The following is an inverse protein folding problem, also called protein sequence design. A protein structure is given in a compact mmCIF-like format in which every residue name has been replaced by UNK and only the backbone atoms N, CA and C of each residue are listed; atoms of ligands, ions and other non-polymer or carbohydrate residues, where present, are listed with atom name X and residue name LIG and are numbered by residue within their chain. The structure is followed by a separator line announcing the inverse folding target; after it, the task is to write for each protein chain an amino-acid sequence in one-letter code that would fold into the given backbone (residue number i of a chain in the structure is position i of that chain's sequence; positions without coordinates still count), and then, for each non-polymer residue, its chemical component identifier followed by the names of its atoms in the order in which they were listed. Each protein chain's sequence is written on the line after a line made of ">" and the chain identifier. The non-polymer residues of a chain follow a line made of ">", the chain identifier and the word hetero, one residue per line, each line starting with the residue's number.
data_IF_712652340345
#
_entry.id   IF_712652340345
#
_cell.length_a   1.000
_cell.length_b   1.000
_cell.length_c   1.000
_cell.angle_alpha   90.00
_cell.angle_beta   90.00
_cell.angle_gamma   90.00
#
_symmetry.space_group_name_H-M   'P 1'
#
loop_
_entity.id
_entity.type
_entity.pdbx_description
1 polymer ?
#
# COMPACT_ATOMS: atom_id res chain seq x y z
N UNK A 1 1.07 -34.78 -3.35
CA UNK A 1 -0.19 -33.35 -2.95
C UNK A 1 0.82 -32.88 -1.93
N UNK A 2 0.18 -31.44 -1.31
CA UNK A 2 1.16 -30.09 -0.64
C UNK A 2 1.66 -31.21 0.16
N UNK A 3 2.78 -30.93 0.66
CA UNK A 3 3.85 -31.19 1.98
C UNK A 3 3.22 -31.45 2.99
N UNK A 4 2.71 -30.20 3.09
CA UNK A 4 1.67 -29.33 4.33
C UNK A 4 0.85 -29.77 4.82
N UNK A 5 0.04 -30.29 3.78
CA UNK A 5 -1.52 -30.35 3.96
C UNK A 5 -2.40 -29.16 3.13
N UNK A 6 -3.81 -29.65 2.56
CA UNK A 6 -4.70 -28.69 1.85
C UNK A 6 -4.98 -27.57 2.81
N UNK A 7 -5.25 -27.67 4.42
CA UNK A 7 -5.93 -26.45 4.92
C UNK A 7 -4.26 -25.54 4.94
N UNK A 8 -3.41 -26.30 5.16
CA UNK A 8 -1.97 -24.89 5.12
C UNK A 8 -1.86 -24.32 4.05
N UNK A 9 -2.05 -25.24 2.65
CA UNK A 9 -2.10 -24.53 1.74
C UNK A 9 -3.32 -23.27 1.48
N UNK A 10 -4.56 -23.69 1.40
CA UNK A 10 -5.26 -22.35 1.65
C UNK A 10 -5.23 -21.39 2.34
N UNK A 11 -4.18 -21.52 3.89
CA UNK A 11 -4.36 -20.37 4.48
C UNK A 11 -3.39 -19.50 4.26
N UNK A 12 -2.40 -20.21 3.64
CA UNK A 12 -1.02 -19.58 2.75
C UNK A 12 -1.46 -18.61 1.69
N UNK A 13 -2.19 -19.12 1.16
CA UNK A 13 -3.04 -18.16 -0.36
C UNK A 13 -3.76 -17.27 0.97
N UNK A 14 -4.70 -17.48 1.55
CA UNK A 14 -5.40 -16.60 2.31
C UNK A 14 -5.00 -15.64 3.15
N UNK A 15 -3.74 -15.62 3.47
CA UNK A 15 -3.34 -14.72 4.39
C UNK A 15 -2.13 -13.65 3.42
N UNK A 16 -1.80 -14.20 2.82
CA UNK A 16 -0.83 -13.85 1.19
C UNK A 16 -1.32 -12.49 0.78
N UNK A 17 -2.84 -13.18 0.35
CA UNK A 17 -3.75 -12.44 -0.30
C UNK A 17 -3.97 -10.73 0.37
N UNK A 18 -4.92 -11.37 1.49
CA UNK A 18 -4.66 -10.24 2.78
C UNK A 18 -3.76 -9.17 3.14
N UNK A 19 -2.22 -9.68 3.16
CA UNK A 19 -1.33 -8.96 3.30
C UNK A 19 -0.64 -8.03 1.89
N UNK A 20 -1.29 -8.15 0.83
CA UNK A 20 -1.12 -7.55 -0.38
C UNK A 20 -2.35 -6.82 -0.68
N UNK A 21 -3.28 -7.14 -0.09
CA UNK A 21 -4.90 -5.86 0.06
C UNK A 21 -4.57 -5.19 0.51
N UNK A 22 -4.22 -5.41 2.53
CA UNK A 22 -3.87 -4.43 3.03
C UNK A 22 -2.52 -3.03 3.49
N UNK A 23 -1.51 -4.20 2.49
CA UNK A 23 -0.48 -3.45 2.20
C UNK A 23 -0.98 -1.92 1.34
N UNK A 24 -2.01 -2.33 -0.15
CA UNK A 24 -2.41 -1.79 -1.06
C UNK A 24 -2.87 -0.62 -0.66
N UNK A 25 -4.29 -0.77 0.47
CA UNK A 25 -5.25 -0.02 1.24
C UNK A 25 -4.25 0.51 1.67
N UNK A 26 -3.51 0.83 2.86
CA UNK A 26 -2.55 1.41 3.57
C UNK A 26 -1.74 2.44 2.65
N UNK A 27 -1.31 2.43 1.67
CA UNK A 27 -0.55 3.48 0.04
C UNK A 27 -1.60 3.90 -0.18
N UNK A 28 -3.03 3.68 -0.21
CA UNK A 28 -4.01 4.10 -0.97
C UNK A 28 -4.54 5.28 0.22
N UNK A 29 -4.80 4.88 1.81
CA UNK A 29 -4.93 5.73 2.50
C UNK A 29 -4.29 6.80 2.60
N UNK A 30 -2.81 6.45 2.81
CA UNK A 30 -1.59 7.39 3.21
C UNK A 30 -1.42 8.29 1.51
N UNK A 31 -1.76 8.12 0.83
CA UNK A 31 -1.77 8.82 -0.42
C UNK A 31 -2.75 9.87 0.08
N UNK A 32 -4.00 9.33 0.52
CA UNK A 32 -5.38 10.04 0.27
C UNK A 32 -4.93 10.86 1.63
N UNK A 33 -4.21 10.64 2.81
CA UNK A 33 -3.85 11.45 3.89
C UNK A 33 -3.03 13.04 3.15
N UNK A 34 -1.85 12.20 2.59
CA UNK A 34 -0.94 13.70 1.78
C UNK A 34 -1.81 14.57 1.28
N UNK A 35 -2.51 14.16 0.04
CA UNK A 35 -3.57 14.47 -0.76
C UNK A 35 -4.27 15.97 0.22
N UNK A 36 -4.75 15.68 0.71
CA UNK A 36 -5.69 16.37 1.91
C UNK A 36 -4.68 17.23 2.88
N UNK A 37 -3.61 16.99 3.22
CA UNK A 37 -2.64 17.74 3.98
C UNK A 37 -1.43 18.47 3.14
N UNK A 38 -1.85 18.30 1.31
CA UNK A 38 -0.90 19.51 0.71
C UNK A 38 -2.02 20.52 0.01
N UNK A 39 -3.00 19.93 -0.23
CA UNK A 39 -4.22 20.29 -1.07
C UNK A 39 -4.84 20.97 -0.49
N UNK A 40 -5.51 20.86 1.05
CA UNK A 40 -6.00 21.71 1.60
C UNK A 40 -5.31 21.73 3.26
N UNK A 41 -4.69 22.57 3.35
CA UNK A 41 -3.99 22.42 4.72
C UNK A 41 -4.92 22.87 5.67
N UNK A 42 -5.46 23.91 5.53
CA UNK A 42 -6.37 24.85 6.32
C UNK A 42 -7.70 23.31 6.97
N UNK A 43 -8.31 22.81 6.33
CA UNK A 43 -9.19 22.24 6.88
C UNK A 43 -8.09 20.84 6.94
N UNK A 44 -7.24 20.48 7.04
CA UNK A 44 -6.69 19.12 7.45
C UNK A 44 -7.05 18.89 8.78
N UNK A 45 -6.97 19.41 9.43
CA UNK A 45 -7.54 19.16 10.97
C UNK A 45 -8.91 18.95 11.56
N UNK A 46 -9.79 19.32 10.33
CA UNK A 46 -11.12 19.09 10.42
C UNK A 46 -11.47 17.97 9.77
N UNK A 47 -11.17 17.73 8.59
CA UNK A 47 -11.29 16.21 7.72
C UNK A 47 -10.29 15.44 8.44
N UNK A 48 -9.10 15.29 8.69
CA UNK A 48 -8.37 14.20 9.32
C UNK A 48 -8.24 13.76 10.79
N UNK A 49 -9.14 12.81 11.11
CA UNK A 49 -9.58 12.97 12.62
C UNK A 49 -8.81 11.71 13.07
N UNK A 50 -8.84 11.16 14.26
CA UNK A 50 -8.04 10.21 14.52
C UNK A 50 -9.59 8.99 14.34
N UNK A 51 -11.01 9.17 15.14
CA UNK A 51 -12.01 8.55 14.84
C UNK A 51 -12.09 8.39 13.51
N UNK A 52 -12.37 9.22 12.39
CA UNK A 52 -12.74 8.75 10.96
C UNK A 52 -11.84 7.93 10.13
N UNK A 53 -9.86 7.97 10.35
CA UNK A 53 -9.09 7.24 9.86
C UNK A 53 -9.00 5.94 10.94
N UNK A 54 -9.31 5.84 11.70
CA UNK A 54 -10.04 4.41 12.75
C UNK A 54 -10.75 3.92 12.05
N UNK A 55 -11.50 4.53 11.59
CA UNK A 55 -13.06 3.97 10.80
C UNK A 55 -13.14 3.69 9.42
N UNK A 56 -11.92 4.38 8.47
CA UNK A 56 -11.55 3.74 7.64
C UNK A 56 -10.48 2.99 7.09
N UNK A 57 -9.84 2.68 8.12
CA UNK A 57 -9.23 1.66 8.61
C UNK A 57 -9.61 0.45 8.53
N UNK A 58 -11.00 0.59 9.56
CA UNK A 58 -11.29 -1.18 10.40
C UNK A 58 -12.55 -1.70 8.90
N UNK A 59 -12.93 -0.34 8.21
CA UNK A 59 -13.68 -0.54 6.56
C UNK A 59 -13.30 -0.91 5.79
N UNK A 60 -11.88 -0.79 5.73
CA UNK A 60 -10.96 -1.22 4.42
C UNK A 60 -11.04 -2.58 4.99
N UNK A 61 -10.42 -2.96 6.16
CA UNK A 61 -9.80 -4.62 6.90
C UNK A 61 -11.35 -5.60 6.53
N UNK A 62 -12.50 -4.98 6.35
CA UNK A 62 -13.67 -5.89 6.74
C UNK A 62 -13.89 -6.05 5.31
N UNK A 63 -13.60 -5.21 4.30
CA UNK A 63 -14.08 -4.99 2.97
C UNK A 63 -12.90 -6.06 2.41
N UNK A 64 -11.84 -5.95 3.06
CA UNK A 64 -10.98 -7.42 2.61
C UNK A 64 -11.08 -8.50 2.88
N UNK A 65 -10.98 -8.64 4.09
CA UNK A 65 -11.56 -10.37 4.81
C UNK A 65 -12.73 -10.57 3.64
N UNK A 66 -13.90 -9.86 3.54
CA UNK A 66 -15.19 -10.37 2.80
C UNK A 66 -14.52 -10.49 1.51
N UNK A 67 -13.33 -10.02 0.77
CA UNK A 67 -13.12 -9.89 -0.69
C UNK A 67 -12.24 -11.56 -1.05
N UNK A 68 -11.34 -11.83 -0.03
CA UNK A 68 -10.44 -12.46 0.07
C UNK A 68 -11.27 -13.88 0.36
N UNK A 69 -12.38 -14.00 1.55
CA UNK A 69 -12.86 -15.13 1.33
C UNK A 69 -14.06 -15.22 0.17
N UNK A 70 -14.23 -14.18 -0.43
CA UNK A 70 -15.52 -14.64 -1.61
C UNK A 70 -14.53 -14.81 -3.00
N UNK A 71 -13.15 -15.03 -3.13
CA UNK A 71 -12.12 -14.78 -3.94
C UNK A 71 -11.88 -16.55 -3.82
N UNK A 72 -11.24 -16.93 -2.27
CA UNK A 72 -11.12 -18.39 -1.89
C UNK A 72 -12.44 -19.49 -1.80
N UNK A 73 -13.78 -18.56 -1.57
CA UNK A 73 -15.02 -19.58 -1.48
C UNK A 73 -14.97 -21.10 -1.82
N UNK A 74 -14.47 -21.61 -3.13
CA UNK A 74 -14.25 -22.44 -3.47
C UNK A 74 -12.97 -24.16 -2.88
N UNK A 75 -12.17 -23.33 -2.44
CA UNK A 75 -11.15 -24.28 -2.09
C UNK A 75 -11.32 -23.80 -0.85
N UNK A 76 -12.25 -23.26 -0.01
CA UNK A 76 -12.83 -23.28 1.47
C UNK A 76 -14.18 -24.45 1.59
N UNK A 77 -14.87 -24.76 0.27
CA UNK A 77 -15.64 -25.85 0.32
C UNK A 77 -15.40 -26.88 0.26
N UNK A 78 -13.65 -27.00 -0.69
CA UNK A 78 -13.30 -28.56 -0.85
C UNK A 78 -11.98 -27.88 -1.17
N UNK A 79 -11.06 -28.09 -0.11
CA UNK A 79 -9.75 -27.82 0.31
C UNK A 79 -8.80 -28.41 -0.72
N UNK A 80 -7.56 -28.44 -1.50
CA UNK A 80 -7.18 -29.16 -2.49
C UNK A 80 -7.82 -29.35 -3.72
N UNK A 81 -9.11 -29.02 -3.64
CA UNK A 81 -9.88 -29.21 -5.49
C UNK A 81 -8.36 -28.68 -6.45
N UNK A 82 -7.77 -27.88 -6.57
CA UNK A 82 -6.76 -27.44 -7.20
C UNK A 82 -5.76 -28.36 -7.42
N UNK A 83 -5.03 -28.77 -5.63
CA UNK A 83 -4.08 -29.30 -5.92
C UNK A 83 -3.10 -30.24 -6.89
N UNK A 84 -2.58 -30.10 -7.57
CA UNK A 84 -2.16 -31.16 -7.95
C UNK A 84 -0.86 -32.18 -7.05
N UNK A 85 -1.05 -33.23 -7.46
CA UNK A 85 -0.35 -34.13 -6.00
C UNK A 85 1.33 -34.22 -6.30
N UNK A 86 2.04 -33.36 -7.05
CA UNK A 86 3.33 -33.52 -7.67
C UNK A 86 3.66 -32.43 -5.64
N UNK A 87 3.24 -31.62 -4.94
CA UNK A 87 4.14 -31.35 -3.86
C UNK A 87 4.18 -29.64 -4.64
N UNK A 88 3.26 -28.93 -5.12
CA UNK A 88 2.76 -27.89 -5.53
C UNK A 88 1.58 -27.50 -4.44
N UNK A 89 1.32 -26.23 -3.91
CA UNK A 89 0.16 -25.16 -3.46
C UNK A 89 -0.02 -24.53 -4.70
N UNK A 90 -0.94 -24.63 -5.03
CA UNK A 90 -2.12 -24.42 -6.51
C UNK A 90 -3.69 -24.01 -6.19
N UNK A 91 -3.73 -22.92 -6.20
CA UNK A 91 -5.61 -22.26 -6.12
C UNK A 91 -5.73 -21.69 -8.18
N UNK A 92 -6.61 -22.92 -8.21
CA UNK A 92 -7.04 -22.32 -9.73
C UNK A 92 -8.88 -21.20 -9.41
N UNK A 93 -8.30 -20.22 -10.22
CA UNK A 93 -9.56 -19.21 -10.31
C UNK A 93 -10.23 -19.04 -11.43
N UNK A 94 -11.90 -19.33 -11.68
CA UNK A 94 -12.36 -18.69 -12.77
C UNK A 94 -11.15 -17.39 -13.76
N UNK A 95 -11.83 -17.41 -15.07
CA UNK A 95 -11.35 -16.31 -15.54
C UNK A 95 -12.04 -14.85 -15.30
N UNK A 96 -13.22 -15.17 -14.85
CA UNK A 96 -13.75 -14.04 -14.60
C UNK A 96 -13.72 -13.64 -13.30
N UNK A 97 -13.36 -14.71 -12.43
CA UNK A 97 -12.58 -14.12 -10.47
C UNK A 97 -11.55 -13.18 -11.02
N UNK A 98 -10.41 -14.16 -12.00
CA UNK A 98 -9.16 -13.64 -11.76
C UNK A 98 -9.45 -11.81 -12.91
N UNK A 99 -10.44 -11.67 -13.67
CA UNK A 99 -10.71 -10.25 -14.16
C UNK A 99 -11.21 -9.61 -12.85
N UNK A 100 -11.72 -10.01 -12.46
CA UNK A 100 -12.12 -8.79 -11.06
C UNK A 100 -11.45 -8.86 -10.24
N UNK A 101 -10.38 -9.36 -9.95
CA UNK A 101 -9.07 -9.54 -9.00
C UNK A 101 -8.36 -8.12 -9.50
N UNK A 102 -7.51 -8.46 -11.42
CA UNK A 102 -7.43 -7.46 -11.93
C UNK A 102 -7.68 -5.67 -11.63
N UNK A 103 -9.14 -5.75 -11.97
CA UNK A 103 -9.79 -4.46 -11.97
C UNK A 103 -9.17 -4.24 -9.82
N UNK A 104 -9.68 -5.00 -8.92
CA UNK A 104 -9.87 -4.70 -7.67
C UNK A 104 -8.33 -4.15 -7.26
N UNK A 105 -7.69 -5.50 -7.43
CA UNK A 105 -5.86 -5.66 -6.73
C UNK A 105 -5.00 -4.36 -7.31
N UNK A 106 -5.27 -4.41 -8.66
CA UNK A 106 -4.18 -3.48 -9.35
C UNK A 106 -4.77 -1.96 -9.85
N UNK A 107 -5.91 -2.25 -10.73
CA UNK A 107 -6.18 -1.12 -11.74
C UNK A 107 -7.03 0.38 -10.48
N UNK A 108 -8.13 -0.09 -10.07
CA UNK A 108 -8.42 0.62 -8.92
C UNK A 108 -7.49 1.55 -7.99
N UNK A 109 -6.62 0.37 -7.71
CA UNK A 109 -5.83 1.28 -6.65
C UNK A 109 -4.84 2.12 -7.50
N UNK A 110 -3.70 1.41 -8.62
CA UNK A 110 -3.59 2.54 -9.27
C UNK A 110 -3.81 4.29 -9.69
N UNK A 111 -4.98 3.55 -10.35
CA UNK A 111 -5.60 4.88 -10.34
C UNK A 111 -6.25 6.19 -9.59
N UNK A 112 -6.28 5.45 -8.79
CA UNK A 112 -6.66 6.57 -7.75
C UNK A 112 -5.53 6.71 -6.94
N UNK A 113 -4.72 6.13 -7.01
CA UNK A 113 -2.92 6.55 -6.29
C UNK A 113 -2.23 8.06 -7.21
N UNK A 114 -2.63 7.45 -8.80
CA UNK A 114 -1.91 7.98 -9.99
C UNK A 114 -2.71 9.60 -9.89
N UNK A 115 -4.00 9.51 -10.21
CA UNK A 115 -4.46 10.39 -9.79
C UNK A 115 -4.38 11.72 -8.49
N UNK A 116 -4.28 10.90 -7.51
CA UNK A 116 -4.40 11.87 -6.12
C UNK A 116 -2.83 12.29 -6.36
N UNK A 117 -2.07 11.81 -7.09
CA UNK A 117 -0.52 12.26 -7.24
C UNK A 117 -0.55 13.54 -8.33
N UNK A 118 -1.10 13.22 -9.27
CA UNK A 118 -1.23 14.46 -10.10
C UNK A 118 -1.69 15.62 -10.17
N UNK A 119 -2.69 15.75 -9.33
CA UNK A 119 -3.46 16.67 -8.44
C UNK A 119 -2.18 17.37 -7.43
N UNK A 120 -1.47 16.76 -6.49
CA UNK A 120 -0.60 16.89 -5.57
C UNK A 120 0.79 17.33 -6.21
N UNK A 121 1.15 16.79 -7.75
CA UNK A 121 1.76 17.61 -8.14
C UNK A 121 1.95 18.78 -8.78
N UNK A 122 0.43 19.61 -9.17
CA UNK A 122 -0.34 20.27 -9.87
C UNK A 122 -0.42 21.88 -9.12
N UNK A 123 -0.76 21.17 -7.81
CA UNK A 123 -0.43 22.06 -6.69
C UNK A 123 0.58 22.51 -6.17
N UNK A 124 1.41 21.40 -5.81
CA UNK A 124 2.91 21.77 -5.58
C UNK A 124 3.63 23.27 -6.23
N UNK A 125 3.71 22.81 -8.10
CA UNK A 125 4.07 23.53 -8.89
C UNK A 125 3.14 25.01 -8.99
N UNK A 126 2.36 24.77 -8.89
CA UNK A 126 0.87 25.78 -8.97
C UNK A 126 1.74 26.95 -7.79
N UNK A 127 1.90 26.49 -6.43
CA UNK A 127 2.61 27.41 -5.56
C UNK A 127 3.82 27.66 -5.43
N UNK A 128 4.63 26.67 -6.03
CA UNK A 128 6.04 27.48 -6.37
C UNK A 128 6.39 28.33 -7.29
N UNK A 129 5.47 28.49 -8.30
CA UNK A 129 5.44 29.28 -9.21
C UNK A 129 4.64 30.68 -8.95
N UNK A 130 3.85 30.61 -7.85
CA UNK A 130 3.08 32.11 -7.29
C UNK A 130 3.82 32.47 -6.36
N UNK A 131 4.85 31.53 -5.79
CA UNK A 131 6.16 32.10 -4.99
C UNK A 131 7.08 32.68 -5.49
N UNK A 132 7.64 32.53 -6.68
CA UNK A 132 8.59 33.55 -7.61
C UNK A 132 8.20 34.61 -7.79
N UNK A 133 7.05 35.11 -8.15
CA UNK A 133 6.45 36.44 -8.21
C UNK A 133 6.21 37.49 -6.60
N UNK A 134 6.47 36.96 -5.56
CA UNK A 134 6.51 37.38 -4.82
C UNK A 134 7.03 37.83 -3.74
N UNK A 135 8.23 39.55 -3.76
CA UNK A 135 9.57 39.46 -3.47
C UNK A 135 9.51 40.26 -2.09
N UNK A 136 10.05 39.65 -1.17
CA UNK A 136 11.06 40.67 0.02
C UNK A 136 10.21 41.26 1.13
N UNK A 137 9.09 40.94 1.82
CA UNK A 137 8.69 41.58 3.42
C UNK A 137 7.92 40.95 4.23
N UNK A 138 8.09 39.46 4.34
CA UNK A 138 7.03 38.39 5.49
C UNK A 138 8.29 37.67 5.26
N UNK A 139 9.45 37.43 5.55
CA UNK A 139 10.45 36.88 5.61
C UNK A 139 10.75 35.49 6.40
N UNK A 140 10.30 35.59 7.78
CA UNK A 140 10.05 34.61 8.66
C UNK A 140 8.94 34.01 8.73
N UNK A 141 7.72 34.37 8.54
CA UNK A 141 6.40 33.47 8.43
C UNK A 141 6.83 32.81 7.39
N UNK A 142 7.28 33.00 6.04
CA UNK A 142 7.70 32.58 4.79
C UNK A 142 8.44 31.88 4.89
N UNK A 143 9.79 31.56 5.89
CA UNK A 143 10.74 30.36 5.99
C UNK A 143 9.77 29.23 7.00
N UNK A 144 9.37 29.14 7.74
CA UNK A 144 8.29 28.06 8.15
C UNK A 144 7.41 27.33 7.50
N UNK A 145 6.84 28.26 6.57
CA UNK A 145 6.15 27.89 5.75
C UNK A 145 6.42 26.95 4.33
N UNK A 146 7.61 27.66 4.12
CA UNK A 146 8.30 26.96 2.87
C UNK A 146 9.11 25.42 3.69
N UNK A 147 9.15 25.72 5.02
CA UNK A 147 10.29 24.61 5.13
C UNK A 147 9.25 23.24 5.44
N UNK A 148 7.99 23.66 6.33
CA UNK A 148 7.36 22.58 6.15
C UNK A 148 6.37 22.12 4.67
N UNK A 149 6.24 23.31 3.89
CA UNK A 149 6.07 22.83 1.77
C UNK A 149 7.45 21.91 1.66
N UNK A 150 8.36 22.27 1.94
CA UNK A 150 9.55 21.10 1.32
C UNK A 150 9.40 19.90 2.01
N UNK A 151 9.27 19.62 3.33
CA UNK A 151 9.10 18.46 4.09
C UNK A 151 7.74 17.38 3.46
N UNK A 152 7.21 18.56 2.98
CA UNK A 152 5.52 17.56 2.38
C UNK A 152 5.60 17.33 1.51
N UNK A 153 6.50 18.14 0.65
CA UNK A 153 6.89 17.31 -1.15
C UNK A 153 7.65 16.35 -1.21
N UNK A 154 9.15 16.32 -0.02
CA UNK A 154 9.51 15.31 0.08
C UNK A 154 8.70 14.19 0.26
N UNK A 155 7.85 13.86 1.56
CA UNK A 155 6.68 13.08 2.30
C UNK A 155 6.41 12.55 0.49
N UNK A 156 5.81 13.37 -0.10
CA UNK A 156 4.94 13.11 -1.59
C UNK A 156 5.44 12.37 -2.75
N UNK A 157 7.11 12.83 -2.48
CA UNK A 157 8.30 12.28 -3.48
C UNK A 157 8.66 10.54 -3.13
N UNK A 158 8.48 10.29 -2.09
CA UNK A 158 8.38 9.07 -1.38
C UNK A 158 7.01 7.98 -1.50
N UNK A 159 6.11 8.81 -1.38
CA UNK A 159 4.77 8.67 -1.70
C UNK A 159 4.70 8.06 -3.48
N UNK A 160 5.56 8.45 -4.18
CA UNK A 160 5.52 8.51 -5.78
C UNK A 160 6.62 7.21 -5.67
N UNK A 161 7.49 6.71 -4.89
CA UNK A 161 8.43 5.56 -4.65
C UNK A 161 7.59 4.40 -4.92
N UNK A 162 6.58 4.13 -3.80
CA UNK A 162 5.54 3.55 -3.25
C UNK A 162 5.08 2.96 -4.25
N UNK A 163 4.39 3.70 -5.73
CA UNK A 163 3.65 3.22 -6.95
C UNK A 163 4.71 3.20 -7.53
N UNK A 164 5.82 3.23 -7.68
CA UNK A 164 6.08 2.68 -8.76
C UNK A 164 6.85 0.63 -8.19
N UNK A 165 6.80 1.06 -7.17
CA UNK A 165 7.72 -0.79 -6.65
C UNK A 165 6.27 -0.95 -6.57
N UNK A 166 5.08 -0.47 -6.69
CA UNK A 166 3.67 -1.22 -6.35
C UNK A 166 3.43 -1.94 -8.04
N UNK A 167 4.13 -0.85 -8.80
CA UNK A 167 3.63 -1.43 -10.27
C UNK A 167 4.88 -2.44 -10.89
N UNK A 168 5.91 -2.45 -9.78
CA UNK A 168 6.97 -3.43 -10.68
C UNK A 168 6.33 -4.43 -10.13
N UNK A 169 6.22 -4.54 -8.76
CA UNK A 169 6.05 -5.95 -8.40
C UNK A 169 4.26 -6.65 -8.99
N UNK A 170 3.76 -5.34 -9.34
CA UNK A 170 2.14 -6.31 -9.63
C UNK A 170 1.92 -6.21 -11.06
N UNK A 171 2.34 -5.80 -11.59
CA UNK A 171 2.37 -5.37 -13.50
C UNK A 171 2.96 -6.53 -14.06
N UNK A 172 3.79 -7.08 -13.93
CA UNK A 172 4.51 -8.07 -14.73
C UNK A 172 3.29 -9.16 -14.49
N UNK A 173 3.11 -9.67 -13.57
CA UNK A 173 1.67 -10.94 -13.17
C UNK A 173 0.77 -11.26 -14.17
N UNK A 174 0.00 -9.63 -14.39
CA UNK A 174 -1.06 -9.17 -14.89
C UNK A 174 -1.00 -9.63 -16.20
N UNK A 175 0.14 -9.18 -16.76
CA UNK A 175 0.99 -8.73 -18.10
C UNK A 175 1.19 -9.99 -18.54
N UNK A 176 1.59 -11.13 -18.09
CA UNK A 176 2.18 -12.43 -17.95
C UNK A 176 0.47 -13.11 -18.50
N UNK A 177 -0.03 -13.02 -17.16
CA UNK A 177 -1.51 -13.50 -17.30
C UNK A 177 -2.38 -13.63 -18.54
N UNK A 178 -2.39 -12.05 -18.78
CA UNK A 178 -3.34 -11.89 -20.21
C UNK A 178 -2.40 -11.97 -21.68
N UNK A 179 -1.57 -11.74 -21.49
CA UNK A 179 -0.71 -11.60 -22.62
C UNK A 179 0.07 -12.49 -23.24
N UNK A 180 0.37 -13.88 -22.21
CA UNK A 180 1.11 -15.14 -22.86
C UNK A 180 0.37 -16.04 -22.73
N UNK A 181 -0.19 -16.48 -23.96
CA UNK A 181 -1.35 -17.46 -23.92
C UNK A 181 -0.39 -19.09 -23.97
N UNK A 182 0.63 -18.64 -24.35
CA UNK A 182 1.17 -19.63 -24.34
C UNK A 182 2.68 -20.15 -23.10
N UNK A 183 2.47 -21.64 -22.30
CA UNK A 183 3.42 -21.68 -21.39
C UNK A 183 4.12 -21.52 -20.62
N UNK A 184 3.63 -20.38 -18.76
CA UNK A 184 3.94 -20.18 -17.98
C UNK A 184 4.85 -21.56 -17.36
N UNK A 185 5.99 -21.73 -17.10
CA UNK A 185 6.72 -22.89 -17.15
C UNK A 185 6.32 -22.33 -15.50
N UNK A 186 6.22 -23.47 -14.44
CA UNK A 186 5.84 -23.26 -12.92
C UNK A 186 7.26 -22.26 -12.84
N UNK A 187 8.52 -22.32 -13.00
CA UNK A 187 9.66 -21.08 -12.43
C UNK A 187 8.77 -19.65 -12.69
N UNK A 188 8.36 -19.43 -13.70
CA UNK A 188 7.94 -18.08 -14.21
C UNK A 188 6.94 -17.60 -13.37
N UNK A 189 5.81 -18.32 -13.13
CA UNK A 189 4.85 -18.39 -12.01
C UNK A 189 5.18 -17.77 -10.62
N UNK A 190 6.48 -18.80 -10.30
CA UNK A 190 7.13 -18.98 -8.83
C UNK A 190 7.73 -17.59 -8.85
N UNK A 191 8.77 -17.08 -10.12
CA UNK A 191 9.19 -15.72 -10.07
C UNK A 191 8.57 -14.38 -9.62
N UNK A 192 7.02 -14.51 -10.36
CA UNK A 192 5.95 -13.71 -10.18
C UNK A 192 5.18 -13.40 -9.12
N UNK A 193 4.99 -14.65 -8.29
CA UNK A 193 4.27 -14.46 -7.03
C UNK A 193 5.75 -14.29 -6.44
N UNK A 194 6.23 -14.23 -6.22
CA UNK A 194 7.93 -13.81 -5.15
C UNK A 194 8.08 -12.19 -5.74
N UNK A 195 7.33 -11.58 -6.36
CA UNK A 195 7.39 -10.10 -6.71
C UNK A 195 6.04 -9.57 -6.33
N UNK A 196 5.37 -10.51 -6.53
CA UNK A 196 3.80 -9.58 -5.71
C UNK A 196 4.20 -9.95 -3.80
N UNK A 197 4.84 -10.76 -3.84
CA UNK A 197 4.69 -10.93 -2.01
C UNK A 197 5.75 -9.48 -1.90
N UNK A 198 7.09 -9.49 -2.74
CA UNK A 198 8.25 -8.08 -2.11
C UNK A 198 7.68 -6.69 -1.79
N UNK A 199 6.17 -6.91 -2.70
CA UNK A 199 5.43 -5.48 -2.61
C UNK A 199 5.24 -4.99 -1.16
N UNK A 200 4.81 -6.48 -0.50
CA UNK A 200 4.47 -5.67 1.23
C UNK A 200 5.91 -5.89 2.13
N UNK A 201 6.70 -6.43 1.59
CA UNK A 201 8.00 -6.62 2.35
C UNK A 201 8.76 -5.31 1.96
N UNK A 202 8.56 -4.30 0.72
CA UNK A 202 9.23 -3.18 0.61
C UNK A 202 8.25 -1.88 1.00
N UNK A 203 7.38 -1.97 1.69
CA UNK A 203 6.61 -0.83 2.30
C UNK A 203 7.14 -0.54 3.72
N UNK A 204 7.79 -1.33 4.59
CA UNK A 204 8.62 -0.90 5.88
C UNK A 204 9.68 -0.56 5.41
N UNK A 205 10.69 -1.30 4.41
CA UNK A 205 11.64 -0.69 4.15
C UNK A 205 11.58 1.05 3.43
N UNK A 206 10.63 1.04 2.56
CA UNK A 206 10.56 2.41 1.81
C UNK A 206 10.25 3.28 3.19
N UNK A 207 9.18 3.19 4.24
CA UNK A 207 8.87 3.70 5.64
C UNK A 207 10.17 4.07 5.88
N UNK A 208 10.72 3.21 6.53
CA UNK A 208 12.54 3.70 7.67
C UNK A 208 13.38 4.54 6.41
N UNK A 209 13.27 4.10 5.63
CA UNK A 209 14.28 5.14 4.34
C UNK A 209 13.72 6.60 4.42
N UNK A 210 12.53 7.04 4.56
CA UNK A 210 12.05 8.28 3.72
C UNK A 210 11.41 8.73 5.16
N UNK A 211 11.22 8.36 5.98
CA UNK A 211 9.95 8.64 7.34
C UNK A 211 10.67 8.58 8.59
N UNK A 212 11.46 9.96 8.76
CA UNK A 212 12.75 10.00 10.28
C UNK A 212 11.73 9.63 11.63
N UNK A 213 10.61 9.95 11.60
CA UNK A 213 9.52 9.75 12.30
C UNK A 213 9.04 8.21 12.30
N UNK A 214 8.85 7.61 11.60
CA UNK A 214 8.82 5.79 11.23
C UNK A 214 10.27 5.43 12.19
N UNK A 215 11.46 5.57 11.41
CA UNK A 215 12.29 5.16 12.25
C UNK A 215 12.65 5.26 13.91
N UNK A 216 12.31 6.51 14.50
CA UNK A 216 12.07 7.01 15.99
C UNK A 216 11.04 6.22 16.55
N UNK A 217 10.09 5.57 15.64
CA UNK A 217 8.95 4.45 16.13
C UNK A 217 9.40 3.54 16.22
N UNK A 218 9.76 3.19 14.69
CA UNK A 218 10.52 1.38 14.85
C UNK A 218 11.65 1.30 16.24
N UNK A 219 12.52 2.18 16.51
CA UNK A 219 13.17 2.86 17.64
C UNK A 219 12.81 2.09 18.88
N UNK A 220 11.57 3.24 19.53
CA UNK A 220 10.93 3.39 20.24
C UNK A 220 10.24 1.28 20.76
N UNK A 221 9.90 0.76 19.43
CA UNK A 221 9.24 -0.38 19.39
C UNK A 221 10.21 -1.31 19.88
N UNK A 222 11.16 -1.91 19.11
CA UNK A 222 12.05 -2.40 19.28
C UNK A 222 13.30 -2.48 20.32
N UNK A 223 13.04 -1.13 21.44
CA UNK A 223 13.97 -0.98 22.19
C UNK A 223 12.78 -1.21 23.39
N UNK A 224 11.70 -1.51 23.51
CA UNK A 224 10.60 -1.90 24.02
C UNK A 224 10.43 -0.41 25.41
N UNK A 225 10.70 0.77 24.61
CA UNK A 225 10.61 2.06 25.42
C UNK A 225 8.83 2.39 25.45
N UNK A 226 8.24 1.69 24.61
CA UNK A 226 6.66 1.94 24.45
C UNK A 226 6.01 1.45 25.92
N UNK A 227 6.74 0.65 27.19
CA UNK A 227 6.13 -0.42 27.68
C UNK A 227 6.88 0.42 28.98
N UNK A 228 7.57 1.46 29.07
CA UNK A 228 7.78 2.34 30.02
C UNK A 228 6.85 3.57 30.01
N UNK A 229 6.43 3.07 31.86
CA UNK A 229 5.36 4.51 32.36
C UNK A 229 5.82 6.05 31.57
N UNK A 230 4.85 6.33 30.96
CA UNK A 230 4.89 8.09 30.64
C UNK A 230 5.15 7.82 28.75
N UNK A 231 5.39 6.59 28.63
CA UNK A 231 5.23 6.51 26.84
C UNK A 231 4.20 7.05 26.00
N UNK A 232 3.04 7.22 26.45
CA UNK A 232 2.06 8.03 26.37
C UNK A 232 2.35 9.01 25.45
N UNK A 233 3.66 9.92 26.05
CA UNK A 233 3.72 11.71 26.10
C UNK A 233 5.07 11.42 25.03
N UNK A 234 5.88 10.56 24.89
CA UNK A 234 6.83 10.53 23.88
C UNK A 234 6.64 11.21 22.46
N UNK A 235 7.01 12.35 22.04
CA UNK A 235 7.47 13.10 20.85
C UNK A 235 8.39 12.33 20.22
N UNK A 236 7.64 11.56 19.16
CA UNK A 236 7.88 10.76 18.25
C UNK A 236 7.58 11.42 16.68
N UNK A 237 7.34 13.06 16.88
CA UNK A 237 7.41 13.70 15.41
C UNK A 237 8.98 14.37 15.60
#
# INVERSE_FOLDING_TARGET
>A
CWILGDITCLFYYYVSILSLCASTGTIVLISADRYVAICYPLHYPTRITLPRMKHCVCLWWSCVVFYVTCLLKDEMIEPGRSNSCIGECTVSADYIVETLDLFITFLFPVTVIVVLYMRVFVVAVTQARAMYSHNRSVTLQLSVQQQTKKSELKAARTLGVLVVVYLMCLCPYYCCLYLIDSLATTTYVSFLLFLIYLNSCLNPLIYAMFYPWFRKAVKHIVTLQILKPGSCEANIL
#
